data_IF_591243662214
#
_entry.id   IF_591243662214
#
_cell.length_a   1.000
_cell.length_b   1.000
_cell.length_c   1.000
_cell.angle_alpha   90.00
_cell.angle_beta   90.00
_cell.angle_gamma   90.00
#
_symmetry.space_group_name_H-M   'P 1'
#
loop_
_entity.id
_entity.type
_entity.pdbx_description
1 polymer ?
#
# COMPACT_ATOMS: atom_id res chain seq x y z
N UNK A 1 -2.27 -0.47 -27.43
CA UNK A 1 -1.82 -1.48 -26.37
C UNK A 1 -2.42 -0.83 -25.22
N UNK A 2 -2.40 0.05 -24.37
CA UNK A 2 -2.79 0.59 -23.23
C UNK A 2 -4.29 0.03 -22.96
N UNK A 3 -5.20 -0.33 -24.03
CA UNK A 3 -6.81 -0.23 -23.75
C UNK A 3 -6.76 -1.62 -22.75
N UNK A 4 -6.68 -2.73 -23.11
CA UNK A 4 -6.61 -3.52 -22.38
C UNK A 4 -6.43 -3.53 -20.68
N UNK A 5 -5.06 -2.12 -20.55
CA UNK A 5 -4.53 -2.05 -19.22
C UNK A 5 -5.71 -1.47 -18.57
N UNK A 6 -6.19 -0.23 -18.88
CA UNK A 6 -7.29 0.71 -19.48
C UNK A 6 -8.06 -0.57 -18.80
N UNK A 7 -9.02 -1.17 -19.08
CA UNK A 7 -10.01 -1.76 -19.26
C UNK A 7 -10.15 -2.85 -17.52
N UNK A 8 -8.97 -3.14 -17.31
CA UNK A 8 -8.41 -4.13 -16.33
C UNK A 8 -8.42 -3.80 -15.13
N UNK A 9 -8.36 -1.75 -14.99
CA UNK A 9 -8.21 -1.59 -13.61
C UNK A 9 -9.33 -2.15 -12.98
N UNK A 10 -9.24 -1.72 -11.57
CA UNK A 10 -9.60 -3.01 -10.51
C UNK A 10 -9.87 -3.64 -10.51
N UNK A 11 -9.34 -5.18 -11.70
CA UNK A 11 -9.78 -6.37 -11.46
C UNK A 11 -8.46 -6.61 -11.20
N UNK A 12 -8.34 -8.06 -10.72
CA UNK A 12 -7.62 -8.91 -10.72
C UNK A 12 -6.30 -9.01 -11.79
N UNK A 13 -6.84 -8.44 -12.83
CA UNK A 13 -6.10 -9.38 -14.01
C UNK A 13 -5.30 -8.03 -14.67
N UNK A 14 -5.65 -6.77 -13.97
CA UNK A 14 -4.31 -5.89 -13.95
C UNK A 14 -2.77 -6.05 -14.53
N UNK A 15 -2.63 -6.91 -13.27
CA UNK A 15 -1.16 -7.12 -13.19
C UNK A 15 -0.40 -7.91 -14.49
N UNK A 16 -1.38 -8.71 -15.04
CA UNK A 16 -1.13 -9.35 -15.88
C UNK A 16 -1.10 -8.57 -17.43
N UNK A 17 -2.09 -7.72 -17.76
CA UNK A 17 -2.16 -6.72 -18.58
C UNK A 17 -1.15 -5.61 -18.49
N UNK A 18 -0.87 -5.36 -17.45
CA UNK A 18 0.68 -4.47 -17.29
C UNK A 18 1.72 -5.42 -17.77
N UNK A 19 1.49 -6.43 -17.84
CA UNK A 19 3.06 -6.91 -17.62
C UNK A 19 2.79 -6.98 -19.39
N UNK A 20 2.18 -7.81 -20.26
CA UNK A 20 1.93 -7.63 -21.58
C UNK A 20 1.94 -6.36 -22.23
N UNK A 21 1.73 -5.30 -22.03
CA UNK A 21 2.06 -3.90 -22.15
C UNK A 21 3.92 -3.80 -22.72
N UNK A 22 4.52 -4.35 -21.84
CA UNK A 22 5.95 -3.73 -21.57
C UNK A 22 6.85 -5.30 -22.46
N UNK A 23 5.97 -6.83 -22.15
CA UNK A 23 6.48 -7.64 -22.78
C UNK A 23 6.88 -7.66 -23.95
N UNK A 24 5.56 -7.82 -24.69
CA UNK A 24 5.52 -7.69 -26.32
C UNK A 24 6.42 -6.87 -27.05
N UNK A 25 6.57 -5.36 -26.78
CA UNK A 25 6.62 -4.82 -27.50
C UNK A 25 8.05 -3.65 -27.06
N UNK A 26 8.56 -4.04 -26.14
CA UNK A 26 9.79 -3.59 -25.51
C UNK A 26 10.59 -4.59 -24.65
N UNK A 27 10.66 -5.80 -25.18
CA UNK A 27 11.35 -6.89 -24.69
C UNK A 27 10.98 -6.69 -22.79
N UNK A 28 10.27 -6.46 -22.09
CA UNK A 28 11.02 -6.59 -20.68
C UNK A 28 10.44 -7.86 -20.26
N UNK A 29 11.79 -8.07 -19.30
CA UNK A 29 11.66 -9.55 -18.60
C UNK A 29 10.75 -9.54 -17.50
N UNK A 30 10.31 -8.55 -16.52
CA UNK A 30 9.90 -8.36 -15.19
C UNK A 30 9.16 -7.15 -15.05
N UNK A 31 7.93 -7.19 -14.62
CA UNK A 31 7.73 -6.32 -14.40
C UNK A 31 6.80 -6.21 -12.95
N UNK A 32 7.60 -4.95 -11.86
CA UNK A 32 7.42 -5.35 -10.36
C UNK A 32 6.24 -3.90 -10.21
N UNK A 33 5.24 -4.20 -9.05
CA UNK A 33 4.67 -2.75 -8.46
C UNK A 33 5.04 -3.06 -7.42
N UNK A 34 5.39 -1.86 -6.65
CA UNK A 34 5.38 -1.60 -5.53
C UNK A 34 4.94 -0.68 -4.68
N UNK A 35 4.52 -0.71 -3.58
CA UNK A 35 3.78 0.34 -2.56
C UNK A 35 4.74 0.69 -1.24
N UNK A 36 4.78 1.80 -1.42
CA UNK A 36 5.61 2.31 -0.39
C UNK A 36 4.89 3.63 1.12
N UNK A 37 4.89 3.10 2.20
CA UNK A 37 4.42 3.89 2.86
C UNK A 37 5.58 4.28 4.47
N UNK A 38 5.01 5.60 4.91
CA UNK A 38 6.84 5.48 5.70
C UNK A 38 6.37 4.51 7.16
N UNK A 39 5.33 3.87 7.40
CA UNK A 39 4.77 3.26 8.68
C UNK A 39 4.54 1.94 8.11
N UNK A 40 4.57 1.53 7.11
CA UNK A 40 3.85 0.46 6.54
C UNK A 40 5.25 -0.71 6.13
N UNK A 41 5.34 -1.96 6.29
CA UNK A 41 6.35 -3.02 5.08
C UNK A 41 6.01 -2.79 3.66
N UNK A 42 6.84 -2.60 2.63
CA UNK A 42 6.83 -2.15 1.70
C UNK A 42 5.57 -3.52 0.84
N UNK A 43 4.99 -3.28 0.20
CA UNK A 43 4.44 -3.75 -0.40
C UNK A 43 4.50 -4.09 -1.97
N UNK A 44 4.36 -5.68 -2.31
CA UNK A 44 4.50 -5.66 -3.97
C UNK A 44 3.26 -5.78 -4.26
N UNK A 45 2.91 -5.54 -4.86
CA UNK A 45 1.11 -5.67 -5.69
C UNK A 45 1.45 -6.42 -6.80
N UNK A 46 2.02 -6.01 -7.50
CA UNK A 46 2.28 -7.22 -8.96
C UNK A 46 4.31 -7.17 -8.80
N UNK A 47 4.18 -8.74 -9.32
CA UNK A 47 5.02 -9.48 -10.16
C UNK A 47 5.22 -10.31 -10.93
N UNK A 48 5.49 -10.20 -12.41
CA UNK A 48 5.24 -10.92 -12.99
C UNK A 48 6.38 -11.15 -14.23
N UNK A 49 6.85 -12.39 -14.82
CA UNK A 49 8.55 -12.31 -15.09
C UNK A 49 7.77 -13.48 -16.74
N UNK A 50 8.94 -12.81 -17.41
CA UNK A 50 8.32 -13.82 -18.88
C UNK A 50 9.00 -15.61 -18.60
N UNK A 51 9.57 -15.23 -17.37
CA UNK A 51 9.80 -16.74 -17.36
C UNK A 51 9.16 -17.35 -15.99
N UNK A 52 9.34 -18.76 -16.26
CA UNK A 52 8.11 -19.29 -15.67
C UNK A 52 8.29 -20.06 -14.56
N UNK A 53 9.34 -19.96 -13.89
CA UNK A 53 10.19 -20.66 -13.04
C UNK A 53 10.12 -20.30 -11.52
N UNK A 54 9.40 -18.96 -11.48
CA UNK A 54 9.05 -18.04 -10.16
C UNK A 54 10.18 -17.60 -9.53
N UNK A 55 11.32 -17.20 -10.29
CA UNK A 55 12.62 -16.21 -10.33
C UNK A 55 12.19 -14.86 -9.61
N UNK A 56 10.89 -14.04 -9.90
CA UNK A 56 10.73 -12.52 -9.78
C UNK A 56 10.00 -12.86 -8.39
N UNK A 57 9.57 -13.84 -7.81
CA UNK A 57 9.16 -13.97 -6.53
C UNK A 57 10.25 -14.03 -5.23
N UNK A 58 11.11 -14.79 -5.83
CA UNK A 58 12.26 -14.56 -4.54
C UNK A 58 13.21 -13.61 -4.71
N UNK A 59 13.61 -12.96 -5.88
CA UNK A 59 13.93 -11.41 -5.77
C UNK A 59 13.29 -10.37 -5.31
N UNK A 60 11.64 -10.54 -5.82
CA UNK A 60 10.74 -9.25 -4.84
C UNK A 60 11.42 -9.46 -2.98
N UNK A 61 10.99 -11.03 -3.06
CA UNK A 61 10.80 -11.11 -1.34
C UNK A 61 12.84 -10.79 -0.95
N UNK A 62 13.56 -10.95 -1.55
CA UNK A 62 14.70 -10.34 -0.84
C UNK A 62 15.02 -9.07 -1.36
N UNK A 63 14.53 -8.54 -2.03
CA UNK A 63 14.61 -7.00 -2.27
C UNK A 63 13.83 -6.37 -1.13
N UNK A 64 12.27 -6.48 -0.27
CA UNK A 64 11.57 -6.03 0.33
C UNK A 64 12.42 -6.67 1.81
N UNK A 65 13.42 -7.58 1.65
CA UNK A 65 13.82 -7.93 3.43
C UNK A 65 14.66 -7.18 3.63
N UNK A 66 15.72 -7.10 2.78
CA UNK A 66 17.38 -7.05 2.66
C UNK A 66 17.52 -5.62 1.92
N UNK A 67 17.63 -5.68 0.93
CA UNK A 67 18.14 -4.86 -0.59
C UNK A 67 17.26 -3.57 -0.67
N UNK A 68 16.04 -3.16 0.22
CA UNK A 68 15.30 -1.95 -0.46
C UNK A 68 16.32 -0.79 -0.22
N UNK A 69 16.78 -0.92 0.82
CA UNK A 69 17.49 0.74 1.39
C UNK A 69 18.77 0.72 0.87
N UNK A 70 19.16 -0.49 -0.13
CA UNK A 70 20.23 -0.04 -1.25
C UNK A 70 19.81 -0.06 -2.84
N UNK A 71 18.78 0.44 -2.80
CA UNK A 71 18.20 0.52 -3.78
C UNK A 71 19.11 2.09 -4.37
N UNK A 72 19.17 2.51 -5.70
CA UNK A 72 19.65 3.65 -6.00
C UNK A 72 18.83 4.69 -5.85
N UNK A 73 17.26 4.46 -5.96
CA UNK A 73 16.08 5.32 -6.25
C UNK A 73 15.46 5.37 -4.43
N UNK A 74 16.13 4.45 -3.72
CA UNK A 74 15.62 4.65 -2.38
C UNK A 74 14.82 5.76 -2.03
N UNK A 75 15.90 7.34 -1.76
CA UNK A 75 15.49 8.69 -1.25
C UNK A 75 14.16 8.55 -1.91
N UNK A 76 13.99 8.47 -3.35
CA UNK A 76 12.36 8.55 -3.86
C UNK A 76 11.44 8.26 -3.61
N UNK A 77 11.16 7.11 -2.68
CA UNK A 77 10.30 6.37 -2.27
C UNK A 77 9.15 6.73 -0.86
N UNK A 78 9.85 7.86 -0.94
CA UNK A 78 9.36 9.06 0.56
C UNK A 78 8.46 9.48 -0.09
N UNK A 79 7.11 10.00 0.70
CA UNK A 79 6.36 10.68 0.00
C UNK A 79 6.63 12.05 -0.51
N UNK A 80 5.75 12.81 -1.32
CA UNK A 80 5.82 14.24 -1.35
C UNK A 80 4.29 14.73 -0.76
N UNK A 81 4.15 15.96 -0.13
CA UNK A 81 3.21 16.87 -0.49
C UNK A 81 1.99 17.04 -1.31
N UNK A 82 2.90 16.73 -2.77
CA UNK A 82 1.78 16.92 -3.85
C UNK A 82 2.27 16.00 -4.76
N UNK A 83 0.93 15.34 -5.66
CA UNK A 83 1.08 14.58 -6.74
C UNK A 83 2.05 14.70 -7.74
N UNK A 84 3.38 14.08 -7.81
CA UNK A 84 4.78 13.93 -8.45
C UNK A 84 4.98 12.50 -9.42
N UNK A 85 5.33 12.85 -10.40
CA UNK A 85 5.54 11.66 -11.27
C UNK A 85 6.56 11.70 -12.06
N UNK A 86 7.80 10.65 -11.68
CA UNK A 86 8.89 10.96 -12.00
C UNK A 86 9.41 8.97 -12.76
N UNK A 87 10.43 9.71 -13.89
CA UNK A 87 10.93 8.41 -14.09
C UNK A 87 12.51 8.65 -14.34
N UNK A 88 13.00 7.32 -14.03
CA UNK A 88 14.38 7.06 -13.76
C UNK A 88 15.13 5.64 -14.10
N UNK A 89 16.45 5.37 -14.95
CA UNK A 89 16.78 4.10 -15.64
C UNK A 89 18.35 4.08 -14.87
N UNK A 90 18.72 3.07 -14.55
CA UNK A 90 19.68 2.74 -14.20
C UNK A 90 19.95 1.51 -15.23
N UNK A 91 21.20 1.47 -15.90
CA UNK A 91 21.91 -0.02 -16.18
C UNK A 91 22.61 -0.44 -15.07
N UNK A 92 22.60 -2.08 -14.90
CA UNK A 92 23.36 -3.14 -13.61
C UNK A 92 24.93 -1.99 -13.27
N UNK A 93 25.59 -1.86 -14.48
CA UNK A 93 26.74 -1.21 -14.23
C UNK A 93 27.10 0.19 -13.93
N UNK A 94 26.15 1.04 -13.62
CA UNK A 94 25.93 2.18 -12.87
C UNK A 94 25.49 2.36 -11.32
N UNK A 95 25.44 0.88 -11.33
CA UNK A 95 24.97 0.42 -9.41
C UNK A 95 25.82 0.59 -8.75
N UNK A 96 26.39 1.68 -7.40
CA UNK A 96 27.14 1.15 -6.66
C UNK A 96 27.44 0.23 -5.89
N UNK A 97 26.02 0.06 -5.22
CA UNK A 97 25.64 -1.47 -4.32
C UNK A 97 26.01 -2.49 -4.31
N UNK A 98 27.51 -3.01 -4.66
CA UNK A 98 27.48 -4.25 -5.40
C UNK A 98 27.01 -5.95 -4.78
N UNK A 99 26.91 -5.79 -3.65
CA UNK A 99 25.53 -7.31 -3.39
C UNK A 99 24.19 -6.91 -3.95
N UNK A 100 23.40 -6.02 -3.40
CA UNK A 100 22.48 -5.06 -4.35
C UNK A 100 22.31 -5.95 -5.73
N UNK A 101 23.57 -5.20 -6.32
CA UNK A 101 23.47 -5.35 -8.07
C UNK A 101 24.22 -7.02 -8.51
N UNK A 102 24.61 -7.67 -7.31
CA UNK A 102 24.78 -8.89 -7.82
C UNK A 102 23.88 -9.77 -7.89
N UNK A 103 23.08 -9.92 -6.34
CA UNK A 103 21.85 -10.48 -6.10
C UNK A 103 20.58 -10.16 -6.95
N UNK A 104 20.41 -8.98 -7.40
CA UNK A 104 19.40 -9.02 -7.87
C UNK A 104 19.08 -8.69 -9.13
N UNK A 105 20.51 -8.25 -10.05
CA UNK A 105 20.74 -8.07 -11.49
C UNK A 105 21.69 -9.02 -11.99
N UNK A 106 22.90 -9.08 -11.62
CA UNK A 106 24.00 -10.28 -12.23
C UNK A 106 23.51 -11.48 -12.18
N UNK A 107 23.23 -11.95 -10.70
CA UNK A 107 22.81 -13.43 -10.51
C UNK A 107 21.53 -13.59 -11.72
N UNK A 108 20.75 -13.24 -11.71
CA UNK A 108 19.11 -13.48 -12.83
C UNK A 108 19.73 -13.54 -13.72
N UNK A 109 20.54 -12.31 -14.64
CA UNK A 109 20.93 -12.11 -15.83
C UNK A 109 20.11 -10.55 -15.85
N UNK A 110 19.87 -9.22 -15.23
CA UNK A 110 18.76 -8.60 -15.42
C UNK A 110 20.20 -7.09 -16.13
N UNK A 111 20.14 -6.47 -17.50
CA UNK A 111 20.53 -5.35 -17.86
C UNK A 111 20.70 -4.40 -16.74
N UNK A 112 19.28 -3.62 -16.31
CA UNK A 112 19.29 -2.60 -15.33
C UNK A 112 17.97 -2.59 -15.84
N UNK A 113 16.81 -1.64 -15.03
CA UNK A 113 15.81 -1.25 -14.70
C UNK A 113 15.16 0.50 -15.12
N UNK A 114 14.05 0.46 -15.40
CA UNK A 114 13.32 1.56 -15.44
C UNK A 114 12.68 1.44 -14.65
N UNK A 115 12.40 3.09 -13.64
CA UNK A 115 11.13 2.82 -12.70
C UNK A 115 10.29 4.44 -13.10
N UNK A 116 9.01 4.21 -13.08
CA UNK A 116 7.96 5.35 -12.77
C UNK A 116 7.86 5.30 -11.69
N UNK A 117 7.95 6.22 -10.92
CA UNK A 117 7.83 6.34 -9.59
C UNK A 117 6.56 7.62 -9.51
N UNK A 118 5.86 7.30 -9.17
CA UNK A 118 4.34 8.43 -8.34
C UNK A 118 4.58 8.68 -6.53
N UNK A 119 4.61 9.69 -6.60
CA UNK A 119 5.09 10.43 -4.96
C UNK A 119 3.95 10.96 -4.81
N UNK A 120 2.93 10.81 -3.56
CA UNK A 120 1.91 12.05 -3.26
C UNK A 120 1.82 11.97 -2.00
N UNK A 121 0.62 12.42 -1.20
CA UNK A 121 0.30 12.28 0.20
C UNK A 121 0.40 10.53 0.99
N UNK A 122 1.09 10.25 1.81
CA UNK A 122 1.18 9.62 2.50
C UNK A 122 2.08 8.35 1.81
N UNK A 123 2.30 8.20 0.71
CA UNK A 123 2.47 7.02 -0.16
C UNK A 123 3.22 6.91 -1.47
N UNK A 124 4.23 6.17 -1.60
CA UNK A 124 5.07 6.26 -3.46
C UNK A 124 4.36 4.88 -3.65
N UNK A 125 4.47 4.88 -5.20
CA UNK A 125 4.17 4.05 -6.24
C UNK A 125 5.14 3.59 -6.98
N UNK A 126 5.60 2.68 -7.18
CA UNK A 126 6.37 2.34 -7.99
C UNK A 126 6.57 1.62 -8.93
N UNK A 127 5.83 1.81 -10.53
CA UNK A 127 6.44 0.38 -11.21
C UNK A 127 8.08 0.17 -12.13
N UNK A 128 8.61 -0.66 -11.70
CA UNK A 128 9.67 -1.08 -12.24
C UNK A 128 10.01 -2.08 -13.71
N UNK A 129 10.42 -1.57 -14.56
CA UNK A 129 10.80 -2.59 -15.68
C UNK A 129 11.89 -2.74 -15.69
N UNK A 130 12.24 -4.42 -15.71
CA UNK A 130 13.68 -4.99 -15.56
C UNK A 130 13.74 -5.60 -17.17
N UNK A 131 14.90 -5.06 -18.01
CA UNK A 131 15.69 -5.66 -18.97
C UNK A 131 16.56 -7.16 -19.13
N UNK A 132 16.54 -8.09 -19.73
CA UNK A 132 17.41 -9.56 -19.80
C UNK A 132 18.24 -8.50 -20.62
N UNK A 133 19.59 -9.26 -19.89
CA UNK A 133 21.43 -8.74 -20.46
C UNK A 133 21.09 -9.46 -21.88
N UNK A 134 20.70 -10.44 -22.44
CA UNK A 134 20.54 -10.79 -23.84
C UNK A 134 19.85 -9.47 -24.58
N UNK A 135 19.09 -8.92 -24.07
CA UNK A 135 18.22 -7.58 -24.98
C UNK A 135 19.45 -5.98 -24.35
N UNK A 136 20.04 -6.26 -23.97
CA UNK A 136 20.63 -5.06 -23.43
C UNK A 136 20.18 -4.08 -22.81
N UNK A 137 20.41 -3.00 -22.14
CA UNK A 137 19.57 -2.11 -21.81
C UNK A 137 18.60 -1.09 -22.21
N UNK A 138 17.63 -0.77 -22.03
CA UNK A 138 16.32 0.68 -22.83
C UNK A 138 17.86 1.85 -23.32
N UNK A 139 17.29 1.53 -24.90
CA UNK A 139 17.55 2.79 -25.33
C UNK A 139 17.17 4.01 -25.29
N UNK A 140 17.80 4.86 -25.80
CA UNK A 140 17.09 6.31 -26.05
C UNK A 140 15.38 6.40 -26.48
N UNK A 141 15.57 5.54 -27.63
CA UNK A 141 13.78 5.78 -28.00
C UNK A 141 13.10 4.62 -27.28
N UNK A 142 12.88 3.79 -26.41
CA UNK A 142 12.43 3.05 -26.27
C UNK A 142 11.90 3.69 -24.18
N UNK A 143 13.10 4.56 -24.11
CA UNK A 143 13.22 5.18 -22.60
C UNK A 143 11.90 6.29 -23.30
N UNK A 144 12.22 7.42 -24.18
CA UNK A 144 11.17 8.44 -24.43
C UNK A 144 9.78 7.94 -24.67
N UNK A 145 9.68 6.49 -25.07
CA UNK A 145 8.52 5.73 -25.72
C UNK A 145 7.28 5.90 -24.42
N UNK A 146 8.33 5.10 -23.12
CA UNK A 146 7.47 4.72 -22.10
C UNK A 146 7.35 6.34 -20.99
N UNK A 147 8.35 7.26 -21.28
CA UNK A 147 8.28 8.69 -20.82
C UNK A 147 6.60 9.49 -21.21
N UNK A 148 6.38 9.50 -22.81
CA UNK A 148 5.43 9.57 -23.55
C UNK A 148 4.08 8.66 -22.78
N UNK A 149 4.18 7.52 -22.38
CA UNK A 149 3.11 6.94 -22.17
C UNK A 149 3.00 6.78 -20.51
N UNK A 150 3.95 7.60 -19.51
CA UNK A 150 3.92 8.06 -17.96
C UNK A 150 2.81 8.24 -17.51
N UNK A 151 2.28 9.65 -17.76
CA UNK A 151 0.99 10.11 -17.07
C UNK A 151 -0.28 9.09 -17.18
N UNK A 152 -0.07 8.34 -18.62
CA UNK A 152 -1.22 7.43 -18.53
C UNK A 152 -1.09 6.22 -17.61
N UNK A 153 0.21 5.63 -17.56
CA UNK A 153 0.36 4.34 -16.74
C UNK A 153 -0.26 5.40 -14.98
N UNK A 154 0.71 6.21 -14.80
CA UNK A 154 0.65 6.81 -13.39
C UNK A 154 -1.09 6.51 -12.99
N UNK A 155 -1.52 7.15 -13.75
CA UNK A 155 -3.33 7.14 -13.37
C UNK A 155 -3.76 6.24 -13.14
N UNK A 156 -3.66 5.06 -14.15
CA UNK A 156 -3.73 4.01 -13.92
C UNK A 156 -3.58 3.12 -13.15
N UNK A 157 -2.23 3.23 -12.42
CA UNK A 157 -2.08 2.45 -11.15
C UNK A 157 -2.75 3.05 -10.02
N UNK A 158 -2.11 4.69 -10.09
CA UNK A 158 -3.37 5.28 -9.23
C UNK A 158 -4.83 4.40 -8.88
N UNK A 159 -5.94 4.52 -10.02
CA UNK A 159 -6.94 4.32 -10.36
C UNK A 159 -7.07 2.82 -9.83
N UNK A 160 -6.11 1.70 -9.94
CA UNK A 160 -6.25 0.23 -9.87
C UNK A 160 -5.94 0.31 -8.48
N UNK A 161 -5.37 1.10 -7.67
CA UNK A 161 -4.75 0.49 -6.10
C UNK A 161 -5.50 1.66 -5.18
N UNK A 162 -6.61 2.97 -5.87
CA UNK A 162 -7.36 3.30 -4.89
C UNK A 162 -8.90 1.78 -4.79
N UNK A 163 -8.86 1.67 -6.23
CA UNK A 163 -10.25 0.41 -6.29
C UNK A 163 -9.76 -0.61 -5.09
N UNK A 164 -8.63 -1.11 -5.25
CA UNK A 164 -8.46 -2.99 -4.84
C UNK A 164 -8.13 -2.47 -3.82
N UNK A 165 -7.40 -1.83 -3.06
CA UNK A 165 -6.76 -1.09 -1.65
C UNK A 165 -8.10 -1.23 -0.65
N UNK A 166 -8.17 -2.40 0.10
CA UNK A 166 -9.15 -2.32 0.87
C UNK A 166 -9.06 -0.83 1.70
N UNK A 167 -10.04 -0.39 2.50
CA UNK A 167 -9.94 0.55 3.45
C UNK A 167 -9.34 -0.49 4.67
N UNK A 168 -7.91 0.60 4.76
CA UNK A 168 -7.74 -0.11 6.87
C UNK A 168 -8.31 -0.65 7.41
N UNK A 169 -8.31 -2.01 7.81
CA UNK A 169 -8.78 -2.35 9.17
C UNK A 169 -9.13 -1.21 10.03
N UNK A 170 -10.29 -1.15 10.50
CA UNK A 170 -10.83 -0.59 11.31
C UNK A 170 -9.95 -0.30 12.68
N UNK A 171 -9.46 0.76 13.02
CA UNK A 171 -8.09 1.17 14.01
C UNK A 171 -9.20 1.02 15.81
N UNK A 172 -9.67 -0.17 16.18
CA UNK A 172 -10.06 -0.41 17.04
C UNK A 172 -9.11 -0.13 18.30
N UNK A 173 -7.69 -0.33 17.89
CA UNK A 173 -6.70 0.09 19.34
C UNK A 173 -6.58 1.38 19.24
N UNK A 174 -6.28 2.10 18.28
CA UNK A 174 -6.79 3.61 18.31
C UNK A 174 -7.76 4.58 19.18
N UNK A 175 -9.18 3.70 18.15
CA UNK A 175 -10.50 4.23 19.36
C UNK A 175 -10.65 3.71 20.17
N UNK A 176 -10.21 2.66 20.53
CA UNK A 176 -10.20 2.34 22.28
C UNK A 176 -9.24 3.55 23.06
N UNK A 177 -8.20 3.07 22.63
CA UNK A 177 -7.50 4.76 23.42
C UNK A 177 -7.92 6.05 22.98
N UNK A 178 -8.12 6.59 22.55
CA UNK A 178 -9.01 7.63 22.43
C UNK A 178 -10.12 7.80 23.20
N UNK A 179 -11.23 6.71 23.52
CA UNK A 179 -12.43 6.64 24.30
C UNK A 179 -11.90 6.11 25.88
N UNK A 180 -10.27 5.79 25.93
CA UNK A 180 -10.01 6.24 27.34
C UNK A 180 -9.51 7.02 27.96
N UNK A 181 -8.90 8.06 27.17
CA UNK A 181 -9.08 9.27 27.55
C UNK A 181 -9.95 10.05 28.44
N UNK A 182 -9.81 10.72 29.53
CA UNK A 182 -10.71 11.94 30.27
C UNK A 182 -11.39 12.59 29.09
N UNK A 183 -12.60 12.41 29.33
CA UNK A 183 -13.69 13.58 28.94
C UNK A 183 -14.53 13.72 30.08
N UNK A 184 -14.68 15.15 29.85
CA UNK A 184 -15.24 16.05 31.38
C UNK A 184 -14.81 15.26 32.41
N UNK A 185 -13.53 15.25 32.65
CA UNK A 185 -12.86 14.45 34.06
C UNK A 185 -13.70 12.79 34.27
N UNK A 186 -14.02 12.28 33.36
CA UNK A 186 -14.53 10.64 33.76
C UNK A 186 -13.75 10.09 32.50
N UNK A 187 -13.72 8.61 33.14
CA UNK A 187 -12.57 7.85 31.98
C UNK A 187 -13.28 7.00 32.13
N UNK A 188 -13.33 6.06 30.89
CA UNK A 188 -14.04 4.92 30.80
C UNK A 188 -13.17 3.47 31.19
N UNK A 189 -13.10 2.40 31.11
CA UNK A 189 -12.57 1.26 31.93
C UNK A 189 -12.28 1.07 30.68
N UNK A 190 -11.17 -0.14 30.59
CA UNK A 190 -10.66 -0.68 29.25
C UNK A 190 -11.79 -1.56 28.30
N UNK A 191 -12.11 -2.16 29.32
CA UNK A 191 -13.20 -2.50 28.85
C UNK A 191 -14.93 -1.66 28.73
N UNK A 192 -15.07 -0.92 28.51
CA UNK A 192 -16.30 -0.14 28.26
C UNK A 192 -15.66 0.60 27.14
N UNK A 193 -14.22 1.14 27.27
CA UNK A 193 -14.00 1.99 25.92
C UNK A 193 -13.31 0.56 24.71
N UNK A 194 -12.92 -0.69 24.90
CA UNK A 194 -12.93 -1.71 23.96
C UNK A 194 -14.42 -2.22 23.50
N UNK A 195 -15.34 -1.89 23.94
CA UNK A 195 -17.27 -2.18 23.52
C UNK A 195 -17.62 -0.85 22.97
N UNK A 196 -17.50 0.47 23.16
CA UNK A 196 -17.77 1.67 22.85
C UNK A 196 -17.21 1.39 21.29
N UNK A 197 -15.66 1.30 20.93
CA UNK A 197 -14.79 1.44 19.95
C UNK A 197 -15.56 0.80 18.88
N UNK A 198 -15.79 -0.63 19.16
CA UNK A 198 -16.40 -1.53 18.24
C UNK A 198 -17.75 -1.38 18.13
N UNK A 199 -18.30 -0.90 18.99
CA UNK A 199 -20.00 -0.07 18.36
C UNK A 199 -19.70 1.23 17.14
N UNK A 200 -18.96 1.94 17.92
CA UNK A 200 -18.44 3.06 16.78
C UNK A 200 -17.76 2.79 15.03
N UNK A 201 -17.48 1.19 15.42
CA UNK A 201 -17.32 0.97 13.97
C UNK A 201 -18.59 0.04 13.53
N UNK A 202 -19.69 0.31 14.20
CA UNK A 202 -20.91 -0.27 13.50
C UNK A 202 -21.12 -1.78 13.94
N UNK A 203 -20.38 -2.49 14.54
CA UNK A 203 -20.24 -3.75 14.92
C UNK A 203 -22.01 -3.98 16.07
N UNK A 204 -22.49 -4.93 15.93
CA UNK A 204 -23.68 -5.81 16.37
C UNK A 204 -23.13 -5.91 17.23
N UNK A 205 -24.48 -6.06 18.76
CA UNK A 205 -24.02 -6.73 20.43
C UNK A 205 -23.52 -8.07 19.80
N UNK A 206 -23.76 -8.74 19.37
CA UNK A 206 -23.54 -9.72 18.84
C UNK A 206 -22.08 -10.24 18.77
N UNK A 207 -21.76 -9.14 17.40
CA UNK A 207 -20.18 -9.38 16.72
C UNK A 207 -19.06 -8.50 17.79
N UNK A 208 -19.85 -7.84 18.76
CA UNK A 208 -18.93 -7.71 19.65
C UNK A 208 -18.59 -7.97 20.75
N UNK A 209 -19.90 -9.00 20.96
CA UNK A 209 -19.57 -10.53 21.84
C UNK A 209 -18.35 -11.65 21.78
N UNK A 210 -18.95 -11.93 20.58
CA UNK A 210 -18.03 -12.45 20.09
C UNK A 210 -16.39 -11.74 19.72
N UNK A 211 -16.22 -10.90 19.30
CA UNK A 211 -15.19 -10.09 18.77
C UNK A 211 -13.55 -10.44 20.65
N UNK A 212 -14.85 -9.90 21.67
CA UNK A 212 -14.17 -9.79 22.92
C UNK A 212 -14.04 -10.70 23.69
N UNK A 213 -15.07 -12.13 23.13
CA UNK A 213 -15.13 -13.26 24.32
C UNK A 213 -15.76 -13.09 25.32
N UNK A 214 -17.30 -12.11 24.48
CA UNK A 214 -18.12 -11.24 26.12
C UNK A 214 -19.58 -11.97 25.69
N UNK A 215 -20.06 -12.44 26.86
CA UNK A 215 -22.18 -12.55 26.54
C UNK A 215 -22.26 -11.24 25.84
N UNK A 216 -23.64 -11.64 25.29
CA UNK A 216 -24.55 -10.43 24.75
C UNK A 216 -24.90 -9.49 25.84
N UNK A 217 -24.96 -10.08 27.36
CA UNK A 217 -25.44 -8.77 28.38
C UNK A 217 -24.52 -8.28 28.93
N UNK A 218 -23.13 -9.38 29.06
CA UNK A 218 -22.31 -8.34 29.16
C UNK A 218 -21.58 -6.89 28.44
N UNK A 219 -21.95 -7.43 27.30
CA UNK A 219 -21.91 -6.24 26.02
C UNK A 219 -22.55 -4.99 26.43
N UNK A 220 -24.11 -5.37 26.72
CA UNK A 220 -24.86 -4.41 27.05
C UNK A 220 -24.84 -3.69 28.27
N UNK A 221 -23.96 -4.06 29.02
CA UNK A 221 -23.85 -3.93 30.42
C UNK A 221 -22.97 -2.84 30.88
N UNK A 222 -21.83 -2.94 29.83
CA UNK A 222 -20.51 -2.43 29.69
C UNK A 222 -21.00 -0.97 28.52
N UNK A 223 -21.85 -1.26 27.69
CA UNK A 223 -22.60 0.02 26.74
C UNK A 223 -23.09 1.05 27.50
N UNK A 224 -23.90 0.36 28.42
CA UNK A 224 -25.07 1.30 28.98
C UNK A 224 -23.83 1.84 30.28
N UNK A 225 -22.87 1.20 30.67
CA UNK A 225 -21.97 2.43 31.72
C UNK A 225 -21.44 3.04 30.95
N UNK A 226 -20.66 2.63 29.80
CA UNK A 226 -20.09 3.47 28.92
C UNK A 226 -21.13 4.97 29.03
N UNK A 227 -21.85 4.79 28.41
CA UNK A 227 -22.88 6.26 28.27
C UNK A 227 -23.41 6.74 29.57
N UNK A 228 -23.56 5.64 30.82
CA UNK A 228 -23.88 6.78 31.54
C UNK A 228 -22.98 7.50 32.24
N UNK A 229 -21.58 7.21 32.16
CA UNK A 229 -20.27 7.88 32.40
C UNK A 229 -20.37 9.15 31.04
N UNK A 230 -19.82 9.05 30.30
CA UNK A 230 -20.13 9.98 28.85
C UNK A 230 -21.46 10.81 28.91
N UNK A 231 -22.50 10.53 29.78
CA UNK A 231 -23.68 11.27 29.97
C UNK A 231 -24.31 11.43 28.62
N UNK A 232 -24.41 10.39 27.69
CA UNK A 232 -25.06 10.41 26.91
C UNK A 232 -26.10 8.65 26.69
N UNK A 233 -26.92 8.65 25.73
CA UNK A 233 -28.29 7.70 25.68
C UNK A 233 -28.30 6.65 24.23
N UNK A 234 -27.17 7.20 23.58
CA UNK A 234 -27.43 6.31 21.77
C UNK A 234 -25.74 6.50 21.33
N UNK A 235 -26.39 5.69 20.35
CA UNK A 235 -24.73 5.61 19.58
C UNK A 235 -24.77 6.75 19.00
N UNK A 236 -25.36 7.23 18.23
CA UNK A 236 -25.48 8.22 17.52
C UNK A 236 -24.68 9.29 18.22
N UNK A 237 -25.26 10.12 19.85
CA UNK A 237 -24.48 10.53 20.09
C UNK A 237 -22.99 10.38 20.66
N UNK A 238 -23.01 9.29 20.84
CA UNK A 238 -21.36 8.54 21.04
C UNK A 238 -20.45 9.07 19.91
N UNK A 239 -20.92 8.69 18.71
CA UNK A 239 -20.10 9.41 17.10
C UNK A 239 -20.27 10.62 17.32
N UNK A 240 -21.20 11.34 17.88
CA UNK A 240 -20.69 13.27 17.82
C UNK A 240 -20.19 13.87 19.04
N UNK A 241 -20.39 12.49 20.01
CA UNK A 241 -18.81 12.89 20.86
C UNK A 241 -17.36 12.55 20.51
N UNK A 242 -17.59 11.79 19.66
CA UNK A 242 -15.76 11.74 19.37
C UNK A 242 -16.14 12.55 18.00
N UNK A 243 -16.42 13.09 17.03
CA UNK A 243 -16.41 13.71 16.13
C UNK A 243 -16.08 15.22 16.50
N UNK A 244 -16.31 15.67 17.82
CA UNK A 244 -16.27 17.05 18.09
C UNK A 244 -14.95 17.20 18.72
N UNK A 245 -14.60 16.32 19.59
CA UNK A 245 -13.03 15.81 20.55
C UNK A 245 -11.87 15.72 19.29
N UNK A 246 -12.17 15.17 17.45
CA UNK A 246 -11.13 15.35 16.70
C UNK A 246 -11.27 16.49 16.11
N UNK A 247 -11.95 17.38 16.30
CA UNK A 247 -11.79 19.38 15.90
C UNK A 247 -11.20 19.67 16.79
N UNK A 248 -11.34 19.23 18.30
CA UNK A 248 -10.33 20.25 19.40
C UNK A 248 -8.78 19.76 19.44
N UNK A 249 -8.27 19.24 18.58
CA UNK A 249 -7.08 18.76 18.15
C UNK A 249 -6.53 19.24 16.94
#
# INVERSE_FOLDING_TARGET
MLENLILSIGSPDFGAALFDVFCREMSVRQVVLNRFEPDRPIEALVAQDNRTDGCVHTLVKDYIRHFHRHDPFWPMFAPSERREVEMRAIAVKEIAESEYAQRLFVGPGIAGKLSIIVRQPRQAICLTLYRDRRNGFFCGDEVARIDAMKPVLAAALERHLALVSRPPAPDVAGLTALLEMPNGGKTLSQREAAVCARVLLGFSNEAVALDLGLSFHSVSTYRRRAYAKLGITSQNELFALILRRNRDI
#
